data_IF_041258186604
#
_entry.id   IF_041258186604
#
_cell.length_a   1.000
_cell.length_b   1.000
_cell.length_c   1.000
_cell.angle_alpha   90.00
_cell.angle_beta   90.00
_cell.angle_gamma   90.00
#
_symmetry.space_group_name_H-M   'P 1'
#
loop_
_entity.id
_entity.type
_entity.pdbx_description
1 polymer ?
#
# COMPACT_ATOMS: atom_id res chain seq x y z
N UNK A 1 -8.03 -17.05 -0.39
CA UNK A 1 -6.95 -16.47 0.50
C UNK A 1 -7.99 -15.46 0.91
N UNK A 2 -8.37 -14.98 2.18
CA UNK A 2 -8.66 -13.64 2.98
C UNK A 2 -7.54 -13.19 3.47
N UNK A 3 -7.64 -12.06 3.21
CA UNK A 3 -6.97 -10.95 4.02
C UNK A 3 -6.85 -10.61 5.37
N UNK A 4 -6.36 -11.07 6.59
CA UNK A 4 -7.02 -10.87 7.86
C UNK A 4 -6.11 -9.35 8.19
N UNK A 5 -7.03 -8.87 8.85
CA UNK A 5 -6.59 -7.31 9.47
C UNK A 5 -5.40 -7.47 10.20
N UNK A 6 -5.12 -8.80 10.82
CA UNK A 6 -3.51 -9.06 11.64
C UNK A 6 -2.43 -9.43 10.97
N UNK A 7 -2.79 -9.75 9.34
CA UNK A 7 -1.80 -9.93 8.55
C UNK A 7 -1.38 -8.49 7.43
N UNK A 8 -2.56 -7.16 8.29
CA UNK A 8 -1.99 -6.02 7.58
C UNK A 8 -0.65 -5.09 8.44
N UNK A 9 0.52 -5.34 8.17
CA UNK A 9 1.56 -4.93 8.44
C UNK A 9 2.37 -4.33 7.85
N UNK A 10 2.31 -3.26 7.96
CA UNK A 10 3.89 -2.20 7.19
C UNK A 10 5.28 -1.90 7.95
N UNK A 11 5.74 -2.34 6.62
CA UNK A 11 7.43 -2.56 6.92
C UNK A 11 8.23 -0.76 6.17
N UNK A 12 8.94 -0.84 6.87
CA UNK A 12 9.65 0.74 6.29
C UNK A 12 11.04 0.21 6.26
N UNK A 13 11.78 0.51 5.16
CA UNK A 13 13.23 0.04 4.80
C UNK A 13 13.65 1.39 4.29
N UNK A 14 14.88 1.18 5.16
CA UNK A 14 15.82 2.37 4.42
C UNK A 14 16.97 1.84 3.39
N UNK A 15 16.40 2.38 2.40
CA UNK A 15 17.31 2.05 1.23
C UNK A 15 19.17 2.54 1.64
N UNK A 16 19.86 1.56 0.38
CA UNK A 16 21.09 2.16 0.54
C UNK A 16 21.57 3.60 0.23
N UNK A 17 20.85 4.51 -1.43
CA UNK A 17 20.64 5.76 -1.28
C UNK A 17 20.38 6.44 -0.61
N UNK A 18 19.86 6.12 0.89
CA UNK A 18 19.52 7.01 1.77
C UNK A 18 17.79 7.49 1.82
N UNK A 19 17.26 6.72 1.23
CA UNK A 19 15.85 7.03 0.63
C UNK A 19 15.01 5.98 1.58
N UNK A 20 13.74 6.18 1.86
CA UNK A 20 13.06 4.98 2.28
C UNK A 20 11.70 4.57 1.78
N UNK A 21 11.72 3.03 1.79
CA UNK A 21 10.64 2.67 0.75
C UNK A 21 9.74 2.23 2.40
N UNK A 22 8.25 1.79 1.73
CA UNK A 22 6.94 1.11 2.92
C UNK A 22 6.57 0.29 1.97
N UNK A 23 6.27 -1.17 2.37
CA UNK A 23 5.10 -1.84 1.83
C UNK A 23 4.65 -2.62 3.01
N UNK A 24 3.73 -3.03 2.37
CA UNK A 24 2.40 -4.12 3.07
C UNK A 24 2.08 -5.21 1.87
N UNK A 25 3.10 -6.30 2.17
CA UNK A 25 2.92 -7.43 1.56
C UNK A 25 1.33 -8.12 1.40
N UNK A 26 0.82 -7.82 2.56
CA UNK A 26 -0.47 -8.64 2.52
C UNK A 26 -1.82 -7.98 1.88
N UNK A 27 -1.28 -6.79 1.14
CA UNK A 27 -2.24 -5.89 -0.22
C UNK A 27 -1.32 -5.55 -1.02
N UNK A 28 -0.37 -5.64 -1.63
CA UNK A 28 0.60 -5.62 -2.35
C UNK A 28 1.02 -4.38 -3.03
N UNK A 29 1.06 -3.39 -1.60
CA UNK A 29 1.35 -1.82 -2.15
C UNK A 29 2.74 -1.96 -1.69
N UNK A 30 3.23 -1.40 -2.68
CA UNK A 30 4.74 -0.55 -1.94
C UNK A 30 4.93 0.99 -2.68
N UNK A 31 5.86 1.71 -1.98
CA UNK A 31 6.10 3.25 -2.30
C UNK A 31 7.04 3.38 -1.43
N UNK A 32 7.87 4.40 -2.16
CA UNK A 32 9.41 5.36 -1.86
C UNK A 32 9.51 6.73 -1.52
N UNK A 33 10.33 6.93 -1.07
CA UNK A 33 10.33 8.55 -0.83
C UNK A 33 11.85 8.74 -0.08
N UNK A 34 11.98 10.12 -0.66
CA UNK A 34 13.57 10.67 -0.14
C UNK A 34 13.77 10.53 1.48
N UNK A 35 12.68 10.85 2.35
CA UNK A 35 12.60 11.06 3.90
C UNK A 35 11.14 10.01 3.97
N UNK A 36 11.84 9.52 5.40
CA UNK A 36 10.51 9.12 6.12
C UNK A 36 9.39 9.18 5.76
N UNK A 37 8.91 10.90 5.97
CA UNK A 37 7.29 11.26 5.94
C UNK A 37 7.34 11.81 4.19
N UNK A 38 7.99 11.81 3.65
CA UNK A 38 7.65 11.43 2.63
C UNK A 38 7.22 9.95 1.60
N UNK A 39 7.93 9.30 2.16
CA UNK A 39 7.66 7.24 1.79
C UNK A 39 6.45 7.17 2.42
N UNK A 40 6.02 7.98 3.71
CA UNK A 40 4.54 7.46 4.24
C UNK A 40 3.49 8.06 3.60
N UNK A 41 3.62 9.70 3.19
CA UNK A 41 2.56 9.95 2.40
C UNK A 41 2.56 9.73 1.00
N UNK A 42 3.67 9.16 0.41
CA UNK A 42 3.27 8.23 -1.24
C UNK A 42 2.73 7.10 -0.86
N UNK A 43 2.84 6.19 0.25
CA UNK A 43 2.79 4.79 0.44
C UNK A 43 0.94 5.18 1.13
N UNK A 44 0.75 6.50 1.42
CA UNK A 44 -0.40 6.24 1.92
C UNK A 44 -1.60 6.78 0.43
N UNK A 45 -1.00 7.53 -0.71
CA UNK A 45 -1.46 7.84 -1.39
C UNK A 45 -1.34 6.74 -2.56
N UNK A 46 -0.40 5.82 -2.83
CA UNK A 46 -0.39 4.33 -3.61
C UNK A 46 -1.65 3.57 -2.70
N UNK A 47 -1.91 3.67 -1.45
CA UNK A 47 -2.85 2.43 -0.74
C UNK A 47 -4.40 2.82 -0.74
N UNK A 48 -4.77 3.91 -1.02
CA UNK A 48 -5.57 5.11 -1.49
C UNK A 48 -6.21 4.40 -2.31
N UNK A 49 -5.40 5.00 -3.81
CA UNK A 49 -5.77 4.20 -5.03
C UNK A 49 -5.84 2.88 -5.29
N UNK A 50 -5.35 2.62 -4.49
CA UNK A 50 -5.08 0.51 -4.56
C UNK A 50 -6.94 -0.26 -3.94
N UNK A 51 -6.91 0.59 -2.75
CA UNK A 51 -8.07 0.49 -2.03
C UNK A 51 -9.69 0.63 -2.92
N UNK A 52 -9.75 2.17 -3.99
CA UNK A 52 -10.35 2.20 -4.79
C UNK A 52 -11.03 1.59 -6.05
N UNK A 53 -9.58 1.34 -6.84
CA UNK A 53 -10.05 0.56 -7.86
C UNK A 53 -10.27 -1.00 -7.38
N UNK A 54 -9.78 -1.61 -6.18
CA UNK A 54 -10.72 -3.01 -5.40
C UNK A 54 -12.12 -2.74 -5.05
N UNK A 55 -12.37 -1.65 -4.78
CA UNK A 55 -13.58 -1.48 -4.70
C UNK A 55 -14.78 -1.19 -5.36
N UNK A 56 -14.15 -0.63 -6.17
CA UNK A 56 -15.09 -0.48 -8.15
C UNK A 56 -14.65 -1.62 -8.69
N UNK A 57 -14.06 -2.31 -8.84
CA UNK A 57 -13.91 -3.35 -9.65
C UNK A 57 -14.92 -4.95 -8.51
N UNK A 58 -14.86 -4.50 -7.26
CA UNK A 58 -15.72 -5.53 -6.61
C UNK A 58 -17.43 -5.26 -6.76
N UNK A 59 -17.33 -3.91 -6.74
CA UNK A 59 -18.56 -3.13 -7.25
C UNK A 59 -19.18 -3.89 -8.43
N UNK A 60 -18.70 -3.53 -9.00
CA UNK A 60 -19.10 -4.54 -10.78
C UNK A 60 -19.21 -5.83 -11.13
N UNK A 61 -18.85 -6.41 -9.93
CA UNK A 61 -19.00 -7.73 -10.47
C UNK A 61 -20.50 -8.54 -9.53
N UNK A 62 -21.01 -7.03 -8.51
CA UNK A 62 -22.00 -7.20 -7.70
C UNK A 62 -23.07 -6.97 -7.78
N UNK A 63 -23.33 -6.13 -9.17
CA UNK A 63 -23.97 -4.71 -9.68
C UNK A 63 -23.88 -4.92 -11.24
N UNK A 64 -23.35 -6.06 -12.41
CA UNK A 64 -23.68 -6.75 -13.15
C UNK A 64 -24.02 -7.83 -13.09
#
# INVERSE_FOLDING_TARGET
MSVKIKDIKTKMIKEDDGSYSVTCSALGVYSSGKTKQSAKKNFLAALELHLSVLREKATEVITV
#
